data_IF_563556118350
#
_entry.id   IF_563556118350
#
_cell.length_a   1.000
_cell.length_b   1.000
_cell.length_c   1.000
_cell.angle_alpha   90.00
_cell.angle_beta   90.00
_cell.angle_gamma   90.00
#
_symmetry.space_group_name_H-M   'P 1'
#
loop_
_entity.id
_entity.type
_entity.pdbx_description
1 polymer ?
#
# COMPACT_ATOMS: atom_id res chain seq x y z
N UNK A 1 18.75 -13.86 16.56
CA UNK A 1 19.05 -12.58 16.48
C UNK A 1 17.59 -11.96 15.74
N UNK A 2 17.10 -10.78 16.01
CA UNK A 2 16.16 -10.52 15.36
C UNK A 2 16.59 -9.57 14.44
N UNK A 3 16.22 -9.56 12.86
CA UNK A 3 16.42 -8.84 12.15
C UNK A 3 15.94 -7.64 11.98
N UNK A 4 16.95 -6.42 11.63
CA UNK A 4 16.58 -4.99 12.06
C UNK A 4 15.52 -4.70 10.80
N UNK A 5 15.26 -5.20 9.83
CA UNK A 5 14.15 -5.11 8.99
C UNK A 5 12.64 -5.79 9.96
N UNK A 6 12.60 -6.61 10.47
CA UNK A 6 11.25 -6.91 11.55
C UNK A 6 11.10 -6.15 12.99
N UNK A 7 12.37 -5.37 13.37
CA UNK A 7 12.06 -4.35 14.01
C UNK A 7 11.62 -3.09 13.81
N UNK A 8 12.02 -2.53 12.32
CA UNK A 8 11.52 -1.72 11.77
C UNK A 8 10.10 -1.73 11.47
N UNK A 9 9.76 -2.97 10.89
CA UNK A 9 8.47 -3.24 10.62
C UNK A 9 6.78 -3.29 11.55
N UNK A 10 7.63 -4.06 12.50
CA UNK A 10 6.82 -4.29 13.63
C UNK A 10 6.78 -2.39 14.60
N UNK A 11 8.08 -1.39 14.16
CA UNK A 11 7.61 0.10 14.80
C UNK A 11 6.13 0.59 13.75
N UNK A 12 6.78 0.36 12.75
CA UNK A 12 5.49 0.87 11.37
C UNK A 12 4.36 0.54 11.98
N UNK A 13 4.24 -1.00 11.70
CA UNK A 13 2.35 -2.02 12.20
C UNK A 13 2.35 -0.97 13.31
N UNK A 14 3.03 -0.87 14.66
CA UNK A 14 2.51 -0.54 15.82
C UNK A 14 2.28 1.41 15.64
N UNK A 15 2.55 1.72 15.20
CA UNK A 15 2.63 3.54 14.67
C UNK A 15 1.78 3.37 13.98
N UNK A 16 1.27 2.62 12.82
CA UNK A 16 -0.51 2.77 12.14
C UNK A 16 -1.03 2.19 12.89
N UNK A 17 -0.90 1.44 13.96
CA UNK A 17 -2.50 0.75 14.84
C UNK A 17 -2.08 1.67 15.90
N UNK A 18 -1.52 2.56 16.31
CA UNK A 18 -2.11 3.67 17.27
C UNK A 18 -2.29 5.29 16.78
N UNK A 19 -1.59 5.61 15.73
CA UNK A 19 -1.62 6.69 15.22
C UNK A 19 -3.04 7.05 14.17
N UNK A 20 -3.15 5.59 13.41
CA UNK A 20 -4.17 5.59 12.33
C UNK A 20 -5.35 4.80 12.95
N UNK A 21 -5.77 3.38 13.68
CA UNK A 21 -6.48 3.36 14.17
C UNK A 21 -7.38 4.12 15.26
N UNK A 22 -6.36 4.78 16.12
CA UNK A 22 -7.17 5.74 17.15
C UNK A 22 -7.35 7.29 16.38
N UNK A 23 -7.17 7.19 15.53
CA UNK A 23 -7.62 8.73 15.32
C UNK A 23 -9.10 8.84 14.55
N UNK A 24 -9.96 9.48 15.11
CA UNK A 24 -11.46 9.42 14.79
C UNK A 24 -11.53 10.72 13.58
N UNK A 25 -12.44 9.97 13.22
CA UNK A 25 -12.41 11.20 11.45
C UNK A 25 -13.19 11.94 11.78
N UNK A 26 -14.39 11.77 12.89
CA UNK A 26 -15.15 12.96 13.25
C UNK A 26 -14.96 14.14 14.21
N UNK A 27 -14.30 13.52 15.78
CA UNK A 27 -13.37 14.53 16.04
C UNK A 27 -12.36 14.85 15.91
N UNK A 28 -11.20 14.97 15.27
CA UNK A 28 -10.17 14.97 14.52
C UNK A 28 -9.12 14.85 15.68
N UNK A 29 -9.31 14.46 16.82
CA UNK A 29 -8.35 13.31 17.65
C UNK A 29 -8.39 12.20 17.62
N UNK A 30 -7.05 11.94 18.77
CA UNK A 30 -6.49 10.65 19.31
C UNK A 30 -7.69 9.56 20.48
N UNK A 31 -8.76 8.75 19.93
CA UNK A 31 -9.08 8.39 20.73
C UNK A 31 -8.79 7.05 21.47
N UNK A 32 -8.31 6.82 22.21
CA UNK A 32 -7.73 5.58 22.64
C UNK A 32 -8.89 4.54 22.93
N UNK A 33 -10.45 4.87 23.36
CA UNK A 33 -11.28 3.68 22.77
C UNK A 33 -11.13 2.91 21.58
N UNK A 34 -11.30 3.72 20.35
CA UNK A 34 -10.79 3.02 19.29
C UNK A 34 -9.94 2.22 18.91
N UNK A 35 -8.62 2.55 19.73
CA UNK A 35 -7.55 1.61 19.48
C UNK A 35 -7.94 0.41 20.79
N UNK A 36 -8.57 0.40 21.67
CA UNK A 36 -8.76 -0.55 22.75
C UNK A 36 -9.61 -1.73 21.95
N UNK A 37 -10.78 -1.35 21.06
CA UNK A 37 -12.04 -1.94 20.31
C UNK A 37 -11.15 -2.72 19.28
N UNK A 38 -10.09 -2.15 18.76
CA UNK A 38 -9.39 -3.34 17.85
C UNK A 38 -8.28 -4.10 18.41
N UNK A 39 -7.57 -3.49 19.43
CA UNK A 39 -6.55 -4.68 19.86
C UNK A 39 -7.24 -5.68 20.99
N UNK A 40 -8.33 -5.56 21.66
CA UNK A 40 -9.41 -6.20 22.54
C UNK A 40 -10.54 -6.48 22.19
N UNK A 41 -10.45 -6.35 20.52
CA UNK A 41 -11.55 -7.36 19.84
C UNK A 41 -12.66 -6.76 20.22
N UNK A 42 -13.47 -5.41 21.18
CA UNK A 42 -14.71 -5.24 22.00
C UNK A 42 -15.52 -5.19 20.31
N UNK A 43 -15.59 -5.00 19.67
CA UNK A 43 -16.38 -4.95 18.42
C UNK A 43 -16.33 -6.07 17.72
N UNK A 44 -15.96 -7.51 17.93
CA UNK A 44 -15.57 -8.60 17.17
C UNK A 44 -14.37 -8.83 16.16
N UNK A 45 -14.52 -10.03 15.78
CA UNK A 45 -13.32 -10.39 14.80
C UNK A 45 -13.43 -10.01 13.48
N UNK A 46 -14.39 -9.63 12.73
CA UNK A 46 -15.15 -9.23 11.54
C UNK A 46 -14.61 -7.30 11.42
N UNK A 47 -14.79 -7.05 12.60
CA UNK A 47 -14.60 -5.29 12.39
C UNK A 47 -12.95 -5.12 12.93
N UNK A 48 -12.40 -6.39 14.09
CA UNK A 48 -10.72 -6.30 14.20
C UNK A 48 -9.80 -6.67 12.69
N UNK A 49 -10.25 -8.02 12.05
CA UNK A 49 -9.20 -8.04 10.55
C UNK A 49 -9.79 -7.11 9.77
N UNK A 50 -11.21 -6.18 9.57
CA UNK A 50 -11.12 -5.28 8.37
C UNK A 50 -9.93 -4.14 8.96
N UNK A 51 -9.68 -3.43 10.22
CA UNK A 51 -8.96 -2.82 10.30
C UNK A 51 -7.24 -3.36 10.43
N UNK A 52 -7.25 -3.64 10.70
CA UNK A 52 -5.63 -4.51 10.43
C UNK A 52 -5.43 -5.10 9.15
N UNK A 53 -6.32 -5.13 8.59
CA UNK A 53 -6.00 -5.47 7.06
C UNK A 53 -5.71 -4.01 6.61
N UNK A 54 -6.12 -2.62 6.85
CA UNK A 54 -5.89 -1.04 6.67
C UNK A 54 -4.36 -0.92 7.23
N UNK A 55 -4.18 -1.39 8.80
CA UNK A 55 -2.84 -1.29 9.57
C UNK A 55 -1.47 -1.97 7.77
N UNK A 56 -1.66 -3.13 7.58
CA UNK A 56 -0.84 -3.91 6.86
C UNK A 56 -0.75 -3.21 5.43
N UNK A 57 -1.90 -2.78 4.73
CA UNK A 57 -1.87 -1.99 3.30
C UNK A 57 -0.74 -0.99 4.00
N UNK A 58 -1.34 -0.13 4.39
CA UNK A 58 -0.53 1.76 4.68
C UNK A 58 1.00 1.40 5.15
N UNK A 59 1.08 0.01 6.23
CA UNK A 59 2.53 -0.02 6.50
C UNK A 59 3.43 -0.85 5.52
N UNK A 60 2.60 -1.58 4.69
CA UNK A 60 3.41 -2.25 3.32
C UNK A 60 3.82 -1.07 2.43
N UNK A 61 2.90 -0.44 2.01
CA UNK A 61 3.18 0.58 1.17
C UNK A 61 4.32 1.26 2.03
N UNK A 62 4.21 1.97 2.97
CA UNK A 62 4.92 2.75 3.68
C UNK A 62 6.43 1.87 3.66
N UNK A 63 6.50 0.93 4.31
CA UNK A 63 7.82 0.60 4.05
C UNK A 63 8.39 -0.22 2.89
N UNK A 64 7.37 0.22 1.97
CA UNK A 64 8.08 -0.38 0.44
C UNK A 64 8.42 0.90 -0.23
N UNK A 65 8.04 1.93 0.36
CA UNK A 65 8.56 3.46 -0.23
C UNK A 65 9.46 3.68 0.92
N UNK A 66 10.05 3.59 1.86
CA UNK A 66 11.26 2.85 2.75
C UNK A 66 12.34 2.46 2.20
N UNK A 67 11.93 0.97 1.91
CA UNK A 67 13.38 0.16 1.26
C UNK A 67 13.56 0.75 -0.19
N UNK A 68 12.92 1.66 -0.98
CA UNK A 68 13.50 2.26 -2.23
C UNK A 68 13.63 3.73 -1.97
N UNK A 69 14.33 4.21 -1.04
CA UNK A 69 14.70 5.46 -0.92
C UNK A 69 15.87 5.34 -0.73
N UNK A 70 16.86 6.18 -1.32
CA UNK A 70 18.20 5.50 -1.56
C UNK A 70 19.44 5.65 -0.06
N UNK A 71 20.23 5.00 0.39
CA UNK A 71 20.98 5.17 2.12
C UNK A 71 19.89 5.38 2.78
N UNK A 72 18.66 5.32 3.12
CA UNK A 72 17.88 5.59 3.92
C UNK A 72 18.45 4.19 4.91
N UNK A 73 17.41 3.23 4.84
CA UNK A 73 17.93 2.39 5.45
C UNK A 73 19.59 1.98 6.16
N UNK A 74 20.45 2.15 4.91
CA UNK A 74 21.77 1.51 5.16
C UNK A 74 22.08 3.14 6.89
N UNK A 75 21.51 3.89 7.16
CA UNK A 75 21.94 4.98 8.16
C UNK A 75 21.86 3.98 10.04
N UNK A 76 20.71 3.20 9.71
CA UNK A 76 19.91 2.33 10.43
C UNK A 76 20.09 0.91 10.38
N UNK A 77 21.30 0.45 9.74
CA UNK A 77 21.59 -0.93 9.10
C UNK A 77 20.32 -2.24 9.21
N UNK A 78 19.15 -1.55 8.30
CA UNK A 78 18.14 -1.91 7.68
C UNK A 78 18.69 -3.11 6.40
N UNK A 79 18.41 -4.12 5.80
CA UNK A 79 18.81 -4.91 4.46
C UNK A 79 17.36 -3.92 3.69
N UNK A 80 17.37 -3.44 2.97
CA UNK A 80 16.51 -3.00 1.89
C UNK A 80 15.58 -3.74 1.36
N UNK A 81 16.14 -5.15 0.99
CA UNK A 81 15.74 -6.19 0.12
C UNK A 81 14.47 -7.09 1.14
N UNK A 82 15.26 -7.43 2.28
CA UNK A 82 14.19 -8.02 3.54
C UNK A 82 12.99 -6.78 4.16
N UNK A 83 13.77 -5.61 3.80
CA UNK A 83 12.41 -4.87 4.11
C UNK A 83 10.90 -4.59 2.90
N UNK A 84 11.55 -5.17 1.94
CA UNK A 84 10.75 -4.96 0.09
C UNK A 84 10.11 -6.08 0.30
N UNK A 85 10.87 -7.28 0.77
CA UNK A 85 10.20 -8.74 0.45
C UNK A 85 9.16 -8.52 1.81
N UNK A 86 9.56 -8.19 3.29
CA UNK A 86 7.91 -7.62 4.45
C UNK A 86 6.99 -6.98 4.08
N UNK A 87 7.45 -6.12 3.13
CA UNK A 87 6.21 -4.97 2.45
C UNK A 87 5.46 -5.38 1.70
N UNK A 88 5.82 -6.65 0.51
CA UNK A 88 5.34 -7.34 -0.67
C UNK A 88 4.43 -8.35 0.19
N UNK A 89 5.51 -8.89 1.44
CA UNK A 89 4.03 -9.94 2.31
C UNK A 89 2.82 -9.03 2.81
N UNK A 90 2.91 -8.32 3.19
CA UNK A 90 1.83 -7.25 3.84
C UNK A 90 0.79 -6.86 2.91
N UNK A 91 1.52 -6.44 1.87
CA UNK A 91 0.42 -5.68 0.48
C UNK A 91 -0.25 -7.03 -0.22
N UNK A 92 0.55 -8.32 -0.22
CA UNK A 92 -0.17 -9.48 -0.44
C UNK A 92 -1.26 -9.78 0.24
N UNK A 93 -0.75 -10.36 0.95
CA UNK A 93 -1.60 -10.29 2.35
C UNK A 93 -3.04 -9.76 2.93
N UNK A 94 -2.62 -8.09 2.44
CA UNK A 94 -4.25 -7.66 2.08
C UNK A 94 -4.87 -7.78 1.17
N UNK A 95 -4.09 -8.14 0.19
CA UNK A 95 -4.99 -8.32 -1.09
C UNK A 95 -6.01 -9.39 -1.15
N UNK A 96 -5.20 -10.54 -0.75
CA UNK A 96 -6.00 -11.84 -0.23
C UNK A 96 -6.90 -11.58 0.45
N UNK A 97 -6.79 -11.18 2.07
CA UNK A 97 -7.85 -10.54 2.66
C UNK A 97 -8.85 -10.12 2.32
N UNK A 98 -8.79 -8.63 1.30
CA UNK A 98 -9.63 -7.29 0.85
C UNK A 98 -10.45 -8.49 -0.37
N UNK A 99 -9.84 -9.81 -1.31
CA UNK A 99 -10.37 -10.59 -2.13
C UNK A 99 -11.47 -11.56 -0.83
N UNK A 100 -11.31 -12.21 -0.51
CA UNK A 100 -12.27 -13.14 0.60
C UNK A 100 -13.18 -12.10 0.83
N UNK A 101 -13.04 -11.19 1.70
CA UNK A 101 -13.87 -10.66 2.65
C UNK A 101 -14.60 -9.17 1.83
N UNK A 102 -14.14 -8.58 0.62
CA UNK A 102 -15.12 -8.05 -0.23
C UNK A 102 -15.54 -8.50 -1.79
N UNK A 103 -14.87 -9.62 -2.47
CA UNK A 103 -15.30 -10.11 -3.48
C UNK A 103 -16.51 -10.02 -4.01
N UNK A 104 -17.30 -9.64 -5.17
CA UNK A 104 -18.51 -9.16 -5.32
C UNK A 104 -19.65 -8.41 -4.21
N UNK A 105 -18.90 -7.47 -3.84
CA UNK A 105 -19.92 -6.36 -3.29
C UNK A 105 -19.36 -5.11 -3.79
N UNK A 106 -19.84 -4.13 -3.25
CA UNK A 106 -20.11 -2.56 -3.51
C UNK A 106 -18.49 -1.93 -3.41
N UNK A 107 -17.52 -2.88 -2.71
CA UNK A 107 -15.93 -2.71 -2.28
C UNK A 107 -14.83 -2.95 -3.36
N UNK A 108 -15.56 -4.49 -4.07
CA UNK A 108 -14.73 -4.99 -5.23
C UNK A 108 -15.63 -5.61 -6.08
N UNK A 109 -16.02 -5.13 -6.60
CA UNK A 109 -16.81 -5.09 -8.01
C UNK A 109 -16.53 -6.74 -8.51
N UNK A 110 -17.27 -7.56 -9.15
CA UNK A 110 -17.22 -8.79 -9.86
C UNK A 110 -16.48 -8.71 -11.18
N UNK A 111 -15.13 -9.27 -11.69
CA UNK A 111 -14.89 -8.80 -12.60
C UNK A 111 -15.65 -8.47 -14.03
N UNK A 112 -16.72 -9.50 -13.95
CA UNK A 112 -17.41 -9.33 -15.05
C UNK A 112 -17.93 -8.18 -15.79
N UNK A 113 -17.77 -6.59 -14.30
CA UNK A 113 -18.45 -5.83 -14.66
C UNK A 113 -17.11 -4.70 -15.17
N UNK A 114 -16.10 -5.33 -15.38
CA UNK A 114 -14.55 -3.97 -15.39
C UNK A 114 -14.39 -3.72 -17.03
N UNK A 115 -15.35 -4.39 -18.08
CA UNK A 115 -15.58 -3.68 -19.13
C UNK A 115 -15.98 -2.56 -19.65
N UNK A 116 -17.02 -1.98 -18.38
CA UNK A 116 -18.26 -1.48 -18.26
C UNK A 116 -16.92 0.19 -17.56
N UNK A 117 -15.83 -0.10 -17.28
CA UNK A 117 -14.70 0.85 -16.87
C UNK A 117 -15.35 2.36 -17.53
N UNK A 118 -14.65 2.29 -18.42
CA UNK A 118 -14.63 3.55 -19.33
C UNK A 118 -15.85 4.21 -19.95
N UNK A 119 -17.03 3.34 -19.94
CA UNK A 119 -18.41 3.81 -19.89
C UNK A 119 -18.78 4.86 -18.25
N UNK A 120 -18.85 4.06 -17.50
CA UNK A 120 -19.00 4.38 -16.43
C UNK A 120 -18.13 5.63 -15.61
N UNK A 121 -16.67 5.85 -16.49
CA UNK A 121 -15.93 6.55 -15.78
C UNK A 121 -16.09 7.78 -16.75
N UNK A 122 -16.18 8.32 -18.25
CA UNK A 122 -16.56 9.38 -19.25
C UNK A 122 -17.57 9.75 -19.52
N UNK A 123 -18.59 8.90 -19.31
CA UNK A 123 -20.13 9.06 -19.44
C UNK A 123 -20.73 10.04 -19.37
N UNK A 124 -21.26 11.48 -19.65
CA UNK A 124 -21.72 12.79 -18.62
C UNK A 124 -23.18 11.88 -18.45
N UNK A 125 -23.84 10.72 -18.95
CA UNK A 125 -24.96 10.12 -18.29
C UNK A 125 -24.34 9.32 -17.07
N UNK A 126 -23.60 8.96 -16.83
CA UNK A 126 -23.59 8.45 -15.57
C UNK A 126 -23.23 8.60 -14.24
N UNK A 127 -24.08 8.33 -13.62
CA UNK A 127 -24.49 8.52 -12.52
C UNK A 127 -22.98 8.63 -11.44
N UNK A 128 -23.23 9.04 -10.05
CA UNK A 128 -22.22 9.57 -9.36
C UNK A 128 -21.63 8.26 -8.52
N UNK A 129 -22.38 7.30 -8.28
CA UNK A 129 -22.25 5.86 -7.64
C UNK A 129 -21.17 5.28 -8.72
N UNK A 130 -22.05 5.18 -10.51
CA UNK A 130 -20.86 4.33 -11.25
C UNK A 130 -19.61 4.93 -11.52
N UNK A 131 -19.90 6.42 -11.42
CA UNK A 131 -18.39 6.75 -11.09
C UNK A 131 -17.61 6.48 -10.58
N UNK A 132 -17.91 6.21 -8.78
CA UNK A 132 -17.44 5.83 -7.89
C UNK A 132 -17.06 4.32 -7.90
N UNK A 133 -17.65 3.54 -8.58
CA UNK A 133 -17.71 1.96 -8.68
C UNK A 133 -16.58 2.04 -10.04
N UNK A 134 -16.05 2.98 -10.97
CA UNK A 134 -15.54 3.16 -12.29
C UNK A 134 -13.90 3.28 -11.05
N UNK A 135 -13.86 4.14 -10.23
CA UNK A 135 -12.58 4.42 -9.55
C UNK A 135 -11.94 3.13 -8.96
N UNK A 136 -13.43 2.10 -8.18
CA UNK A 136 -12.64 1.39 -7.71
C UNK A 136 -11.89 -0.10 -8.19
N UNK A 137 -12.67 0.16 -9.38
CA UNK A 137 -12.15 -0.70 -10.54
C UNK A 137 -11.03 -0.58 -10.75
N UNK A 138 -10.70 0.67 -11.18
CA UNK A 138 -9.38 0.99 -11.74
C UNK A 138 -8.26 1.08 -10.54
N UNK A 139 -8.81 1.65 -9.28
CA UNK A 139 -7.83 0.96 -7.92
C UNK A 139 -7.69 -0.42 -7.81
N UNK A 140 -8.79 -1.65 -8.16
CA UNK A 140 -8.33 -2.94 -8.49
C UNK A 140 -7.15 -3.44 -9.35
N UNK A 141 -7.65 -2.64 -10.53
CA UNK A 141 -6.71 -3.27 -11.71
C UNK A 141 -5.52 -2.32 -11.18
N UNK A 142 -4.71 -1.50 -10.69
CA UNK A 142 -3.83 -0.83 -10.30
C UNK A 142 -3.24 -1.70 -9.01
N UNK A 143 -3.97 -2.16 -7.91
CA UNK A 143 -3.22 -2.58 -6.98
C UNK A 143 -2.95 -4.23 -7.36
N UNK A 144 -3.64 -4.90 -8.79
CA UNK A 144 -3.57 -6.56 -9.27
C UNK A 144 -2.36 -6.43 -9.39
N UNK A 145 -2.04 -5.30 -10.98
CA UNK A 145 -1.11 -5.27 -11.44
C UNK A 145 0.74 -4.64 -9.99
N UNK A 146 0.29 -3.92 -9.81
CA UNK A 146 1.30 -3.42 -8.67
C UNK A 146 1.71 -4.56 -7.61
N UNK A 147 1.04 -5.91 -7.28
CA UNK A 147 0.71 -6.95 -6.89
C UNK A 147 1.87 -8.10 -7.70
N UNK A 148 1.67 -7.76 -9.21
CA UNK A 148 2.29 -8.87 -9.89
C UNK A 148 3.40 -7.98 -10.13
N UNK A 149 3.66 -6.71 -10.29
CA UNK A 149 5.39 -6.56 -10.66
C UNK A 149 6.15 -6.76 -9.49
N UNK A 150 5.46 -6.40 -8.01
CA UNK A 150 5.73 -6.86 -6.62
C UNK A 150 6.35 -8.39 -6.88
N UNK A 151 5.96 -9.45 -7.18
CA UNK A 151 5.79 -10.73 -6.90
C UNK A 151 6.97 -10.71 -8.21
N UNK A 152 6.82 -10.41 -9.90
CA UNK A 152 7.97 -10.54 -10.45
C UNK A 152 9.30 -10.22 -10.25
N UNK A 153 9.33 -8.59 -9.19
CA UNK A 153 10.60 -8.13 -8.68
C UNK A 153 11.01 -9.05 -7.71
N UNK A 154 10.80 -9.31 -6.86
CA UNK A 154 10.64 -10.94 -5.97
C UNK A 154 11.21 -12.20 -6.81
N UNK A 155 10.95 -12.55 -7.55
CA UNK A 155 11.09 -13.78 -8.27
C UNK A 155 12.29 -13.72 -9.69
N UNK A 156 12.81 -12.66 -10.01
CA UNK A 156 13.48 -12.60 -11.02
C UNK A 156 14.67 -12.59 -10.81
N UNK A 157 14.49 -11.95 -9.58
CA UNK A 157 16.19 -12.09 -7.84
C UNK A 157 16.47 -13.58 -7.78
N UNK A 158 16.39 -14.34 -8.55
CA UNK A 158 16.61 -15.89 -8.17
C UNK A 158 18.37 -16.04 -7.54
N UNK A 159 18.80 -14.88 -7.63
CA UNK A 159 20.55 -14.88 -7.56
C UNK A 159 20.50 -13.94 -5.99
N UNK A 160 19.38 -12.95 -6.08
CA UNK A 160 19.45 -11.72 -4.99
C UNK A 160 18.91 -12.52 -3.41
N UNK A 161 18.26 -13.53 -2.95
CA UNK A 161 17.89 -13.69 -1.92
C UNK A 161 19.60 -14.83 -1.38
N UNK A 162 20.68 -14.32 -2.01
CA UNK A 162 21.53 -15.04 -1.67
C UNK A 162 22.73 -13.85 -1.64
N UNK A 163 22.42 -13.03 -1.91
CA UNK A 163 23.82 -11.93 -2.01
C UNK A 163 23.02 -10.73 -0.62
N UNK A 164 23.48 -11.25 0.70
CA UNK A 164 22.64 -10.39 1.89
C UNK A 164 23.48 -9.05 2.09
N UNK A 165 24.32 -8.52 0.84
CA UNK A 165 25.25 -7.45 0.49
C UNK A 165 24.35 -5.88 0.26
N UNK A 166 24.15 -4.97 0.70
CA UNK A 166 23.57 -3.54 0.22
C UNK A 166 23.36 -3.48 -0.87
N UNK A 167 21.76 -3.44 -1.10
CA UNK A 167 21.45 -2.53 -2.62
C UNK A 167 22.67 -1.63 -3.45
N UNK A 168 23.28 -2.27 -3.99
CA UNK A 168 24.31 -0.78 -4.48
C UNK A 168 23.33 0.16 -5.34
N UNK A 169 24.07 1.46 -4.98
CA UNK A 169 23.12 2.77 -5.89
C UNK A 169 22.95 2.03 -7.24
N UNK A 170 23.80 1.32 -7.85
CA UNK A 170 24.02 0.53 -9.17
C UNK A 170 22.47 -0.34 -9.38
N UNK A 171 22.36 -0.97 -8.46
CA UNK A 171 20.78 -1.86 -8.29
C UNK A 171 19.41 -1.29 -8.60
N UNK A 172 19.49 -0.33 -7.81
CA UNK A 172 18.69 1.03 -7.67
C UNK A 172 18.48 1.44 -9.35
N UNK A 173 19.20 1.53 -9.80
CA UNK A 173 19.40 2.14 -11.45
C UNK A 173 19.02 1.22 -12.53
N UNK A 174 19.33 -0.20 -11.94
CA UNK A 174 19.33 -1.07 -13.53
C UNK A 174 17.52 -1.51 -12.87
N UNK A 175 16.91 -1.44 -12.20
CA UNK A 175 15.51 -1.89 -11.91
C UNK A 175 14.79 -0.62 -11.42
N UNK A 176 15.20 0.72 -11.67
CA UNK A 176 14.56 1.72 -11.93
C UNK A 176 13.38 2.11 -12.46
N UNK A 177 13.18 1.14 -13.65
CA UNK A 177 11.47 1.05 -14.36
C UNK A 177 10.71 0.57 -13.37
N UNK A 178 11.06 -0.86 -12.78
CA UNK A 178 10.40 -1.48 -12.12
C UNK A 178 10.26 -1.21 -10.85
N UNK A 179 10.69 -0.54 -10.45
CA UNK A 179 10.49 0.45 -8.89
C UNK A 179 9.51 1.28 -9.45
N UNK A 180 9.88 2.03 -10.04
CA UNK A 180 8.72 3.30 -10.33
C UNK A 180 7.14 2.57 -11.29
N UNK A 181 7.79 1.63 -11.82
CA UNK A 181 6.30 1.14 -11.85
C UNK A 181 5.17 0.22 -10.87
N UNK A 182 6.19 -0.40 -9.82
CA UNK A 182 5.26 -0.77 -8.80
C UNK A 182 4.57 0.48 -7.77
N UNK A 183 5.74 1.49 -7.84
CA UNK A 183 5.20 2.75 -6.36
C UNK A 183 4.24 3.26 -7.35
N UNK A 184 4.26 3.59 -8.89
CA UNK A 184 3.25 4.45 -8.93
C UNK A 184 2.23 3.94 -9.04
N UNK A 185 2.18 2.04 -9.37
CA UNK A 185 0.39 1.71 -9.49
C UNK A 185 -0.21 1.66 -7.74
N UNK A 186 0.62 1.01 -7.49
CA UNK A 186 0.65 1.03 -5.64
C UNK A 186 -0.26 2.99 -4.90
N UNK A 187 0.54 3.71 -5.50
CA UNK A 187 0.26 4.80 -5.26
C UNK A 187 -1.43 5.18 -5.88
N UNK A 188 -1.58 4.99 -7.11
CA UNK A 188 -2.71 5.27 -7.68
C UNK A 188 -3.77 4.08 -7.82
N UNK A 189 -3.53 3.31 -6.78
CA UNK A 189 -4.38 1.91 -6.11
C UNK A 189 -5.15 2.78 -4.58
N UNK A 190 -4.07 3.33 -4.19
CA UNK A 190 -4.11 3.83 -3.14
C UNK A 190 -5.12 4.82 -3.16
N UNK A 191 -4.90 6.03 -4.09
CA UNK A 191 -5.33 7.20 -4.08
C UNK A 191 -7.14 6.68 -4.95
N UNK A 192 -6.75 5.85 -5.81
CA UNK A 192 -8.71 5.68 -6.34
C UNK A 192 -9.55 5.06 -5.06
N UNK A 193 -8.96 4.22 -3.95
CA UNK A 193 -9.24 3.77 -2.94
C UNK A 193 -10.11 4.73 -2.16
N UNK A 194 -9.13 5.91 -1.92
CA UNK A 194 -8.80 6.74 -1.11
C UNK A 194 -10.33 7.71 -1.22
N UNK A 195 -10.14 8.22 -2.60
CA UNK A 195 -10.87 9.71 -2.89
C UNK A 195 -12.62 9.45 -3.31
N UNK A 196 -12.66 10.02 -3.02
CA UNK A 196 -15.08 10.09 -2.38
C UNK A 196 -15.32 10.43 -4.26
N UNK A 197 -16.54 10.19 -3.76
CA UNK A 197 -17.47 10.69 -5.06
C UNK A 197 -17.58 11.99 -5.53
N UNK A 198 -16.76 13.29 -4.30
CA UNK A 198 -16.84 14.45 -4.66
C UNK A 198 -15.08 15.01 -5.45
N UNK A 199 -14.50 13.99 -4.89
CA UNK A 199 -13.00 14.18 -5.68
C UNK A 199 -12.25 14.36 -4.38
N UNK A 200 -12.80 14.53 -3.30
CA UNK A 200 -11.83 14.97 -1.75
C UNK A 200 -11.29 13.30 -1.64
N UNK A 201 -9.89 13.47 -1.00
CA UNK A 201 -9.21 12.42 -0.19
C UNK A 201 -9.38 12.61 1.19
N UNK A 202 -10.45 11.97 1.74
CA UNK A 202 -10.85 12.50 3.57
C UNK A 202 -9.63 11.15 3.99
N UNK A 203 -8.19 11.12 3.69
CA UNK A 203 -7.68 10.34 4.29
C UNK A 203 -7.28 11.04 6.13
N UNK A 204 -7.05 9.74 6.83
CA UNK A 204 -6.55 10.26 8.17
C UNK A 204 -5.04 11.11 8.04
N UNK A 205 -5.02 11.88 8.76
CA UNK A 205 -3.17 12.41 8.49
C UNK A 205 -2.17 11.73 8.73
N UNK A 206 -2.40 10.68 9.78
CA UNK A 206 -1.25 9.49 9.41
C UNK A 206 -1.40 8.68 8.54
N UNK A 207 -2.90 8.15 7.46
CA UNK A 207 -2.51 7.48 6.35
C UNK A 207 -1.73 8.08 5.66
N UNK A 208 -1.67 9.20 5.63
CA UNK A 208 -0.87 10.35 4.45
C UNK A 208 0.56 9.85 4.47
N UNK A 209 0.92 9.19 5.40
CA UNK A 209 2.13 8.09 5.43
C UNK A 209 2.70 7.38 3.83
N UNK A 210 2.03 6.84 4.08
CA UNK A 210 1.69 5.61 3.26
C UNK A 210 1.79 6.05 1.05
N UNK A 211 1.30 7.78 1.37
CA UNK A 211 1.58 8.45 0.31
C UNK A 211 2.52 9.02 -0.05
N UNK A 212 2.86 9.83 0.93
CA UNK A 212 4.39 10.51 1.23
C UNK A 212 5.89 9.71 0.68
N UNK A 213 6.01 8.29 1.24
CA UNK A 213 7.12 7.45 1.48
C UNK A 213 7.12 7.02 0.31
N UNK A 214 6.27 6.32 -0.45
CA UNK A 214 6.53 6.23 -1.54
C UNK A 214 6.74 7.00 -2.84
N UNK A 215 6.19 7.92 -3.29
CA UNK A 215 6.00 9.30 -3.41
C UNK A 215 7.48 9.74 -3.66
N UNK A 216 8.01 10.21 -2.18
CA UNK A 216 9.41 10.57 -2.52
C UNK A 216 10.38 9.66 -2.94
N UNK A 217 10.37 8.23 -2.59
CA UNK A 217 11.02 6.78 -3.09
C UNK A 217 11.10 6.77 -5.10
N UNK A 218 9.49 7.44 -5.69
CA UNK A 218 9.02 7.42 -6.90
C UNK A 218 10.00 8.16 -7.35
N UNK A 219 10.37 9.92 -6.98
CA UNK A 219 10.98 10.95 -7.47
C UNK A 219 12.53 10.56 -7.16
N UNK A 220 13.12 9.44 -6.54
CA UNK A 220 14.26 9.13 -6.67
C UNK A 220 14.53 8.18 -8.07
N UNK A 221 14.05 7.24 -7.98
CA UNK A 221 13.83 6.36 -8.97
C UNK A 221 13.31 7.00 -10.72
N UNK A 222 12.40 7.66 -10.49
CA UNK A 222 12.48 8.60 -12.26
C UNK A 222 13.42 8.96 -12.32
N UNK A 223 14.33 9.89 -11.75
CA UNK A 223 15.85 10.33 -12.23
C UNK A 223 16.81 9.68 -12.51
N UNK A 224 16.61 8.04 -12.67
CA UNK A 224 17.44 6.87 -13.33
C UNK A 224 16.68 6.29 -14.41
N UNK A 225 15.37 6.79 -14.71
CA UNK A 225 14.66 5.95 -15.66
C UNK A 225 14.78 7.34 -17.06
N UNK A 226 14.65 8.38 -16.58
CA UNK A 226 15.29 9.40 -17.77
C UNK A 226 16.14 10.00 -18.02
N UNK A 227 17.06 9.54 -17.63
CA UNK A 227 18.84 9.85 -17.83
C UNK A 227 19.40 8.54 -19.11
#
# INVERSE_FOLDING_TARGET
>A
MISPALLLSGGVIGSYLIGYTAYSKTNKTLEWESLKEVVCVKKGLDHTAVQLNKVLALSGLTQLGLAFIPGAMDTIGVNQQDLAALSTYMLVSHGAYSIYRYYASAKMPRISTFPRIFTEAFSSAASTIEKLMAKRKFALLCGTACSALMYAYLLDDGTYIHSRTKVPVDALQEHAPEICGVLSLGLLHFYFMEVDAKGALPVRPYGLLALITPSVALAFAAKYVLV
#
